data_IF_849511365651
#
_entry.id   IF_849511365651
#
_cell.length_a   1.000
_cell.length_b   1.000
_cell.length_c   1.000
_cell.angle_alpha   90.00
_cell.angle_beta   90.00
_cell.angle_gamma   90.00
#
_symmetry.space_group_name_H-M   'P 1'
#
loop_
_entity.id
_entity.type
_entity.pdbx_description
1 polymer ?
#
# COMPACT_ATOMS: atom_id res chain seq x y z
N UNK A 1 -7.66 4.40 6.84
CA UNK A 1 -8.41 5.57 7.38
C UNK A 1 -7.47 6.24 5.78
N UNK A 2 -8.92 6.82 5.28
CA UNK A 2 -8.37 7.11 3.67
C UNK A 2 -9.25 8.38 3.76
N UNK A 3 -9.09 9.55 2.84
CA UNK A 3 -7.62 10.05 2.01
C UNK A 3 -6.25 10.66 2.07
N UNK A 4 -5.04 10.44 1.89
CA UNK A 4 -4.37 11.52 1.71
C UNK A 4 -3.62 11.35 -0.05
N UNK A 5 -4.18 12.31 -0.60
CA UNK A 5 -4.02 12.13 -2.06
C UNK A 5 -2.49 12.75 -2.31
N UNK A 6 -2.07 13.42 -1.57
CA UNK A 6 -0.77 14.69 -1.21
C UNK A 6 0.08 13.85 -0.28
N UNK A 7 1.35 14.30 -0.64
CA UNK A 7 2.56 13.83 -0.26
C UNK A 7 3.12 14.50 1.39
N UNK A 8 2.63 15.79 0.94
CA UNK A 8 3.19 16.16 2.60
C UNK A 8 2.16 15.19 3.51
N UNK A 9 0.98 15.39 3.32
CA UNK A 9 0.18 14.92 4.10
C UNK A 9 0.38 13.14 4.58
N UNK A 10 1.67 11.85 3.90
CA UNK A 10 1.52 10.76 3.97
C UNK A 10 3.11 11.15 5.11
N UNK A 11 4.00 12.04 4.68
CA UNK A 11 4.98 12.26 5.71
C UNK A 11 4.51 12.81 7.12
N UNK A 12 3.67 13.68 7.04
CA UNK A 12 3.13 14.34 8.17
C UNK A 12 2.44 12.99 9.21
N UNK A 13 1.90 11.94 8.58
CA UNK A 13 1.69 10.87 8.99
C UNK A 13 2.89 9.56 9.52
N UNK A 14 3.08 9.52 8.76
CA UNK A 14 4.14 8.71 9.09
C UNK A 14 5.38 9.53 10.06
N UNK A 15 5.98 10.41 9.94
CA UNK A 15 6.97 11.58 10.82
C UNK A 15 5.99 11.66 12.17
N UNK A 16 4.79 11.76 12.73
CA UNK A 16 4.30 12.14 13.43
C UNK A 16 4.32 10.92 14.56
N UNK A 17 4.31 9.56 13.99
CA UNK A 17 4.54 8.58 14.58
C UNK A 17 6.13 8.06 14.66
N UNK A 18 7.23 8.45 14.21
CA UNK A 18 8.66 7.89 14.21
C UNK A 18 9.25 7.51 15.28
N UNK A 19 8.67 8.23 16.31
CA UNK A 19 9.29 8.56 18.02
C UNK A 19 8.82 6.78 18.51
N UNK A 20 7.76 5.82 18.19
CA UNK A 20 7.33 4.96 18.82
C UNK A 20 8.01 3.73 18.70
N UNK A 21 8.32 2.68 19.52
CA UNK A 21 8.47 1.55 19.79
C UNK A 21 8.79 0.46 18.47
N UNK A 22 7.02 0.89 17.53
CA UNK A 22 6.88 0.16 16.62
C UNK A 22 6.89 0.81 15.36
N UNK A 23 7.38 0.22 14.51
CA UNK A 23 7.57 0.61 12.58
C UNK A 23 6.40 0.90 11.97
N UNK A 24 6.02 2.29 11.54
CA UNK A 24 4.82 2.69 11.06
C UNK A 24 4.56 1.62 9.58
N UNK A 25 3.50 0.61 9.86
CA UNK A 25 2.99 -0.34 8.58
C UNK A 25 2.64 0.49 7.63
N UNK A 26 2.66 0.62 6.41
CA UNK A 26 1.39 0.92 5.65
C UNK A 26 1.49 0.94 4.01
N UNK A 27 0.79 0.97 2.97
CA UNK A 27 0.65 0.47 1.76
C UNK A 27 0.47 1.77 0.46
N UNK A 28 0.90 1.75 -0.11
CA UNK A 28 0.92 2.83 -1.49
C UNK A 28 0.29 2.10 -2.28
N UNK A 29 -1.33 2.76 -2.55
CA UNK A 29 -2.14 2.46 -4.10
C UNK A 29 -1.24 3.52 -4.91
N UNK A 30 -0.18 2.90 -5.79
CA UNK A 30 -0.33 3.71 -7.17
C UNK A 30 -1.48 3.46 -7.99
N UNK A 31 -2.06 3.76 -8.46
CA UNK A 31 -3.40 3.80 -9.15
C UNK A 31 -3.82 4.98 -9.77
N UNK A 32 -3.34 5.52 -11.70
CA UNK A 32 -3.61 6.32 -12.31
C UNK A 32 -5.21 6.20 -12.40
N UNK A 33 -6.08 7.03 -12.14
CA UNK A 33 -7.65 7.10 -12.62
C UNK A 33 -8.10 6.92 -14.26
N UNK A 34 -6.94 7.52 -15.13
CA UNK A 34 -7.00 6.78 -16.64
C UNK A 34 -6.75 5.50 -16.74
N UNK A 35 -5.55 4.68 -16.11
CA UNK A 35 -5.62 3.46 -16.61
C UNK A 35 -6.53 2.29 -16.25
N UNK A 36 -6.77 1.54 -17.19
CA UNK A 36 -8.75 0.80 -17.23
C UNK A 36 -7.77 -0.22 -16.24
N UNK A 37 -6.84 -0.77 -16.12
CA UNK A 37 -6.63 -1.65 -14.89
C UNK A 37 -6.69 -1.60 -13.75
N UNK A 38 -5.62 -0.31 -13.83
CA UNK A 38 -6.25 0.19 -12.14
C UNK A 38 -7.79 0.47 -11.84
N UNK A 39 -8.70 0.48 -12.55
CA UNK A 39 -10.06 0.39 -12.54
C UNK A 39 -10.55 -0.83 -12.07
N UNK A 40 -10.42 -1.66 -13.04
CA UNK A 40 -10.78 -3.16 -12.83
C UNK A 40 -10.13 -3.87 -11.78
N UNK A 41 -8.87 -3.59 -11.34
CA UNK A 41 -8.34 -4.43 -10.38
C UNK A 41 -8.44 -3.67 -8.79
N UNK A 42 -8.52 -2.31 -8.36
CA UNK A 42 -8.08 -1.41 -7.51
C UNK A 42 -9.24 -0.74 -7.13
N UNK A 43 -9.74 0.52 -8.27
CA UNK A 43 -10.57 1.49 -7.72
C UNK A 43 -12.04 1.27 -7.53
N UNK A 44 -12.54 -0.34 -8.57
CA UNK A 44 -14.12 -0.23 -8.39
C UNK A 44 -14.13 -1.31 -6.84
N UNK A 45 -12.97 -1.85 -6.54
CA UNK A 45 -13.08 -2.51 -5.06
C UNK A 45 -12.30 -2.10 -3.82
N UNK A 46 -12.09 -0.62 -4.08
CA UNK A 46 -11.69 0.16 -2.70
C UNK A 46 -12.82 0.45 -1.48
N UNK A 47 -13.90 0.46 -1.82
CA UNK A 47 -14.80 0.20 -0.68
C UNK A 47 -14.65 -1.37 0.19
N UNK A 48 -14.46 -2.09 -0.59
CA UNK A 48 -14.12 -3.39 0.39
C UNK A 48 -12.61 -3.83 0.59
N UNK A 49 -11.78 -3.02 -0.33
CA UNK A 49 -10.24 -3.16 0.51
C UNK A 49 -10.29 -2.23 1.78
N UNK A 50 -11.11 -0.70 1.62
CA UNK A 50 -11.53 -0.36 3.05
C UNK A 50 -12.50 -1.07 4.35
N UNK A 51 -13.31 -1.93 3.88
CA UNK A 51 -13.79 -2.31 4.74
C UNK A 51 -13.07 -3.27 5.69
N UNK A 52 -12.41 -4.46 4.66
CA UNK A 52 -11.28 -5.43 4.94
C UNK A 52 -9.93 -4.91 6.05
N UNK A 53 -9.56 -3.73 5.50
CA UNK A 53 -8.51 -3.71 5.92
C UNK A 53 -8.48 -2.82 7.68
N UNK A 54 -9.81 -2.63 8.00
CA UNK A 54 -10.17 -2.30 9.21
C UNK A 54 -9.13 -1.70 10.44
N UNK A 55 -8.64 -0.90 9.77
CA UNK A 55 -7.31 -0.08 10.36
C UNK A 55 -5.91 -0.95 11.26
N UNK A 56 -6.02 -1.87 10.60
CA UNK A 56 -4.85 -2.97 10.93
C UNK A 56 -3.39 -2.40 9.95
N UNK A 57 -3.78 -1.92 8.56
CA UNK A 57 -2.93 -1.46 7.95
C UNK A 57 -3.16 -0.20 6.90
N UNK A 58 -2.44 1.03 7.43
CA UNK A 58 -3.23 2.01 6.55
C UNK A 58 -2.84 2.26 5.12
N UNK A 59 -3.44 2.45 3.94
CA UNK A 59 -3.09 2.71 3.05
C UNK A 59 -3.31 4.62 2.87
N UNK A 60 -2.35 4.71 1.63
CA UNK A 60 -2.23 5.59 0.81
C UNK A 60 -2.55 5.74 -0.60
N UNK A 61 -3.29 6.79 -1.55
CA UNK A 61 -3.79 6.91 -2.77
C UNK A 61 -3.57 7.59 -3.47
N UNK A 62 -2.10 7.89 -4.10
CA UNK A 62 -1.88 9.62 -4.65
C UNK A 62 -2.72 10.02 -5.28
N UNK A 63 -3.01 11.20 -5.53
CA UNK A 63 -4.13 11.96 -6.32
C UNK A 63 -5.37 12.34 -6.45
N UNK A 64 -5.74 11.42 -5.35
CA UNK A 64 -7.49 11.59 -4.29
C UNK A 64 -7.61 12.71 -3.65
N UNK A 65 -8.16 13.41 -4.07
CA UNK A 65 -8.56 14.63 -2.97
C UNK A 65 -10.05 14.94 -2.91
N UNK A 66 -10.57 15.11 -1.00
CA UNK A 66 -11.91 15.52 -1.32
C UNK A 66 -12.68 16.55 -1.63
N UNK A 67 -11.73 17.44 -1.98
CA UNK A 67 -12.27 18.65 -2.80
C UNK A 67 -12.14 18.80 -4.57
N UNK A 68 -13.64 18.85 -4.88
CA UNK A 68 -13.40 18.78 -6.71
C UNK A 68 -13.01 20.23 -7.33
N UNK A 69 -11.56 19.76 -7.18
CA UNK A 69 -10.83 21.33 -7.96
C UNK A 69 -11.31 21.54 -9.24
N UNK A 70 -12.15 20.97 -10.03
CA UNK A 70 -11.76 20.64 -11.47
C UNK A 70 -13.57 20.22 -12.15
N UNK A 71 -13.86 19.96 -10.93
CA UNK A 71 -15.39 19.40 -11.57
C UNK A 71 -15.87 18.08 -12.23
N UNK A 72 -14.36 16.85 -11.87
CA UNK A 72 -14.60 16.23 -12.88
C UNK A 72 -15.07 14.83 -12.82
N UNK A 73 -15.35 14.24 -13.51
CA UNK A 73 -16.38 12.90 -13.19
C UNK A 73 -15.43 11.80 -12.44
N UNK A 74 -13.81 12.12 -12.68
CA UNK A 74 -13.04 10.82 -12.81
C UNK A 74 -12.45 11.03 -10.69
N UNK A 75 -13.82 10.13 -9.94
CA UNK A 75 -13.80 10.02 -8.50
C UNK A 75 -14.07 8.44 -8.50
N UNK A 76 -13.85 8.48 -6.88
CA UNK A 76 -13.82 7.23 -6.09
C UNK A 76 -14.28 7.47 -5.21
N UNK A 77 -15.31 6.58 -4.49
CA UNK A 77 -16.37 6.56 -3.18
C UNK A 77 -16.35 6.01 -2.56
N UNK A 78 -15.87 6.33 -0.75
CA UNK A 78 -15.11 5.59 0.50
C UNK A 78 -15.93 6.20 1.12
N UNK A 79 -17.05 5.11 1.94
CA UNK A 79 -18.28 5.41 3.17
C UNK A 79 -18.89 6.45 2.63
N UNK A 80 -19.47 6.79 2.05
CA UNK A 80 -20.16 7.85 1.14
C UNK A 80 -19.49 9.17 0.97
N UNK A 81 -17.94 9.12 0.87
CA UNK A 81 -17.54 10.32 0.62
C UNK A 81 -16.79 10.43 -0.81
N UNK A 82 -16.98 11.11 -1.22
CA UNK A 82 -16.45 11.08 -2.74
C UNK A 82 -15.35 11.77 -2.76
N UNK A 83 -13.93 11.07 -3.32
CA UNK A 83 -12.55 11.88 -3.79
C UNK A 83 -12.38 11.61 -4.95
N UNK A 84 -11.68 12.82 -5.61
CA UNK A 84 -11.19 13.02 -6.89
C UNK A 84 -10.12 13.19 -7.34
N UNK A 85 -9.89 12.45 -8.75
CA UNK A 85 -8.94 12.47 -8.88
C UNK A 85 -8.26 13.68 -9.56
N UNK A 86 -6.45 14.28 -9.03
CA UNK A 86 -6.10 15.32 -9.69
C UNK A 86 -4.43 14.83 -9.93
N UNK A 87 -4.62 14.55 -11.33
CA UNK A 87 -3.48 14.42 -12.36
C UNK A 87 -1.76 15.07 -11.54
N UNK A 88 -2.21 16.20 -11.30
CA UNK A 88 -1.05 16.94 -11.32
C UNK A 88 -0.65 16.94 -9.55
N UNK A 89 -1.18 16.58 -8.58
CA UNK A 89 -1.01 16.22 -7.34
C UNK A 89 -0.65 14.88 -7.46
N UNK A 90 -0.97 13.56 -8.27
CA UNK A 90 -0.70 12.39 -8.43
C UNK A 90 0.87 12.35 -9.27
N UNK A 91 1.06 13.36 -9.99
CA UNK A 91 2.57 13.11 -10.24
C UNK A 91 3.59 13.77 -9.73
N UNK A 92 3.06 15.28 -8.89
CA UNK A 92 3.95 15.54 -7.87
C UNK A 92 4.18 14.78 -6.59
N UNK A 93 3.04 14.19 -6.37
CA UNK A 93 3.46 13.09 -5.45
C UNK A 93 4.61 11.83 -5.52
N UNK A 94 4.65 11.34 -6.67
CA UNK A 94 5.49 10.24 -7.66
C UNK A 94 6.70 10.77 -7.25
N UNK A 95 6.76 12.17 -8.22
CA UNK A 95 8.03 12.99 -8.00
C UNK A 95 8.94 12.27 -6.86
N UNK A 96 8.22 12.81 -5.99
CA UNK A 96 8.45 12.79 -4.64
C UNK A 96 9.14 11.77 -3.65
N UNK A 97 8.17 11.12 -4.01
CA UNK A 97 8.54 9.24 -3.68
C UNK A 97 9.92 8.91 -4.70
N UNK A 98 9.99 9.11 -5.50
CA UNK A 98 10.73 8.96 -6.16
C UNK A 98 12.41 9.46 -5.36
N UNK A 99 12.37 10.88 -5.55
CA UNK A 99 13.11 11.74 -4.65
C UNK A 99 13.91 11.04 -3.45
N UNK A 100 12.78 10.84 -2.47
CA UNK A 100 12.89 10.89 -1.11
C UNK A 100 12.80 9.04 -0.58
N UNK A 101 12.09 8.32 -1.24
CA UNK A 101 12.19 6.72 -0.71
C UNK A 101 12.92 6.27 -2.30
N UNK A 102 13.35 6.51 -3.00
CA UNK A 102 13.94 6.19 -4.22
C UNK A 102 13.51 4.89 -4.94
N UNK A 103 12.02 5.32 -5.25
CA UNK A 103 11.11 4.24 -5.87
C UNK A 103 10.89 5.04 -7.50
N UNK A 104 11.23 4.55 -8.19
CA UNK A 104 11.09 4.86 -9.82
C UNK A 104 9.53 4.88 -10.15
N UNK A 105 9.36 5.51 -10.68
CA UNK A 105 8.02 5.52 -11.54
C UNK A 105 6.94 3.94 -12.21
N UNK A 106 6.41 3.49 -11.66
CA UNK A 106 5.72 2.21 -11.80
C UNK A 106 5.56 2.03 -13.31
N UNK A 107 5.03 2.83 -13.81
CA UNK A 107 4.16 2.85 -14.91
C UNK A 107 2.90 2.10 -15.26
N UNK A 108 2.81 1.35 -14.23
CA UNK A 108 1.53 0.43 -14.05
C UNK A 108 1.05 0.75 -12.72
N UNK A 109 0.00 -0.25 -12.38
CA UNK A 109 -0.89 -0.28 -11.30
C UNK A 109 0.06 -0.85 -10.07
N UNK A 110 0.57 -0.56 -9.32
CA UNK A 110 1.42 -1.21 -8.07
C UNK A 110 0.88 -0.58 -6.55
N UNK A 111 0.96 -1.76 -6.25
CA UNK A 111 1.24 -2.17 -4.56
C UNK A 111 2.40 -1.94 -3.89
N UNK A 112 2.77 -0.95 -3.20
CA UNK A 112 3.74 -0.50 -2.61
C UNK A 112 4.07 -0.75 -0.66
N UNK A 113 3.78 -2.52 -0.62
CA UNK A 113 3.79 -1.87 1.35
C UNK A 113 5.31 -1.55 2.05
N UNK A 114 5.13 -0.58 3.20
CA UNK A 114 6.55 0.00 3.25
C UNK A 114 6.14 -0.27 5.34
N UNK A 115 7.27 -0.59 5.48
CA UNK A 115 7.86 -0.51 6.96
C UNK A 115 8.87 0.48 7.59
N UNK A 116 8.62 1.55 7.95
CA UNK A 116 9.60 3.04 8.25
C UNK A 116 9.41 2.64 9.81
N UNK A 117 10.80 2.88 10.55
CA UNK A 117 11.01 2.85 11.87
C UNK A 117 11.58 4.36 11.90
N UNK A 118 12.34 4.62 11.76
CA UNK A 118 13.02 6.11 11.71
C UNK A 118 14.14 6.89 10.92
N UNK A 119 14.59 7.84 11.07
CA UNK A 119 15.01 8.55 10.25
C UNK A 119 15.03 8.76 8.44
N UNK A 120 15.58 7.90 7.52
CA UNK A 120 15.50 8.73 6.72
C UNK A 120 14.91 7.50 5.40
N UNK A 121 13.71 7.96 5.09
CA UNK A 121 12.93 7.33 4.17
C UNK A 121 13.56 6.43 3.03
N UNK A 122 14.76 6.64 2.43
CA UNK A 122 15.24 5.72 1.59
C UNK A 122 16.05 4.24 2.37
N UNK A 123 15.74 4.18 3.31
CA UNK A 123 16.42 2.83 3.85
C UNK A 123 14.86 2.18 4.80
N UNK A 124 13.72 2.66 4.43
CA UNK A 124 12.59 2.20 4.29
C UNK A 124 12.17 0.87 3.95
N UNK A 125 12.40 -0.69 4.30
CA UNK A 125 11.57 -1.87 4.09
C UNK A 125 10.56 -1.53 3.31
N UNK A 126 11.06 -1.82 1.82
CA UNK A 126 9.78 -2.12 1.12
C UNK A 126 9.16 -3.43 0.30
N UNK A 127 8.13 -3.52 -0.41
CA UNK A 127 7.89 -4.55 -1.21
C UNK A 127 7.00 -4.11 -2.28
N UNK A 128 7.04 -4.31 -3.55
CA UNK A 128 6.43 -3.54 -4.67
C UNK A 128 5.94 -4.57 -5.53
N UNK A 129 4.58 -4.65 -5.76
CA UNK A 129 3.62 -5.79 -6.33
C UNK A 129 3.42 -4.88 -7.46
N UNK A 130 3.59 -5.43 -8.90
CA UNK A 130 2.78 -5.27 -9.86
C UNK A 130 1.43 -5.93 -10.01
N UNK A 131 0.54 -4.84 -10.16
CA UNK A 131 -1.37 -5.46 -9.87
C UNK A 131 -1.24 -6.22 -11.28
N UNK A 132 -0.71 -5.80 -12.27
CA UNK A 132 -1.54 -5.74 -13.68
C UNK A 132 -0.57 -6.82 -14.35
N UNK A 133 0.22 -7.46 -14.49
CA UNK A 133 0.68 -8.98 -14.85
C UNK A 133 0.08 -9.24 -15.88
N UNK A 134 1.04 -9.69 -17.44
CA UNK A 134 0.30 -10.70 -18.00
C UNK A 134 -0.70 -11.92 -17.78
N UNK A 135 -2.00 -11.84 -17.52
CA UNK A 135 -2.63 -12.90 -16.73
C UNK A 135 -3.02 -12.92 -15.54
N UNK A 136 -2.60 -11.63 -14.70
CA UNK A 136 -3.44 -11.44 -13.30
C UNK A 136 -4.67 -11.68 -13.71
N UNK A 137 -5.64 -12.03 -13.09
CA UNK A 137 -7.28 -11.95 -12.83
C UNK A 137 -7.53 -11.06 -11.47
N UNK A 138 -8.77 -10.28 -11.68
CA UNK A 138 -9.04 -9.31 -10.93
C UNK A 138 -9.44 -10.32 -9.39
N UNK A 139 -9.81 -11.35 -9.65
CA UNK A 139 -9.89 -12.78 -8.19
C UNK A 139 -9.43 -12.89 -7.68
N UNK A 140 -7.82 -12.87 -8.10
CA UNK A 140 -6.44 -13.08 -7.59
C UNK A 140 -6.07 -12.20 -7.15
N UNK A 141 -6.11 -10.63 -7.97
CA UNK A 141 -5.76 -9.41 -6.67
C UNK A 141 -6.37 -9.10 -6.23
N UNK A 142 -7.57 -9.38 -5.88
CA UNK A 142 -8.49 -9.03 -4.91
C UNK A 142 -8.48 -10.43 -3.77
N UNK A 143 -8.35 -11.50 -3.80
CA UNK A 143 -7.52 -12.77 -2.54
C UNK A 143 -6.38 -12.28 -2.24
N UNK A 144 -5.42 -11.60 -3.09
CA UNK A 144 -4.01 -11.42 -2.20
C UNK A 144 -4.66 -10.48 -1.77
N UNK A 145 -5.39 -9.25 -2.00
CA UNK A 145 -5.30 -8.21 -0.82
C UNK A 145 -6.11 -8.62 0.68
N UNK A 146 -6.95 -9.95 0.39
CA UNK A 146 -7.65 -10.25 1.73
C UNK A 146 -6.63 -11.09 2.13
N UNK A 147 -6.11 -11.66 1.65
CA UNK A 147 -4.62 -12.23 2.32
C UNK A 147 -3.80 -10.88 3.37
N UNK A 148 -3.51 -10.16 2.62
CA UNK A 148 -2.59 -9.46 3.41
C UNK A 148 -3.61 -8.40 4.48
N UNK A 149 -4.90 -8.76 4.48
CA UNK A 149 -5.57 -7.84 5.27
C UNK A 149 -5.54 -8.64 6.39
N UNK A 150 -5.90 -10.32 6.23
CA UNK A 150 -5.78 -11.46 7.61
C UNK A 150 -4.67 -11.34 8.03
N UNK A 151 -3.45 -11.52 7.57
CA UNK A 151 -2.35 -11.39 8.07
C UNK A 151 -1.84 -10.30 8.74
N UNK A 152 -2.32 -9.02 8.42
CA UNK A 152 -2.21 -7.61 8.92
C UNK A 152 -2.79 -7.94 10.72
N UNK A 153 -4.72 -8.32 10.18
CA UNK A 153 -5.42 -8.38 11.72
C UNK A 153 -4.69 -9.63 12.34
N UNK A 154 -4.08 -10.57 12.56
CA UNK A 154 -3.24 -11.58 13.19
C UNK A 154 -2.21 -10.93 13.85
N UNK A 155 -1.09 -10.00 13.05
CA UNK A 155 -0.32 -9.72 13.56
C UNK A 155 -0.84 -8.42 14.67
N UNK A 156 -1.42 -7.61 14.26
CA UNK A 156 -2.13 -6.94 15.17
C UNK A 156 -2.25 -7.25 16.24
N UNK A 157 -3.24 -8.53 16.00
CA UNK A 157 -3.84 -8.75 17.45
C UNK A 157 -3.05 -9.26 18.67
N UNK A 158 -1.49 -10.25 18.01
CA UNK A 158 -0.76 -10.52 18.32
C UNK A 158 -0.31 -9.49 19.17
N UNK A 159 0.36 -8.81 18.98
CA UNK A 159 1.27 -7.19 19.29
C UNK A 159 0.66 -6.88 20.30
N UNK A 160 -1.18 -6.18 20.51
CA UNK A 160 -1.96 -5.78 21.12
C UNK A 160 -1.95 -7.23 22.44
N UNK A 161 -2.06 -8.26 22.16
CA UNK A 161 -1.87 -9.12 23.41
C UNK A 161 -0.43 -9.61 24.09
N UNK A 162 1.04 -9.54 23.11
CA UNK A 162 1.84 -8.76 23.46
C UNK A 162 2.13 -8.25 24.20
N UNK A 163 1.83 -6.88 24.52
CA UNK A 163 2.15 -5.44 24.89
C UNK A 163 1.07 -5.68 26.26
N UNK A 164 -0.15 -6.47 26.38
CA UNK A 164 -0.54 -6.36 27.76
C UNK A 164 -0.07 -7.13 28.58
N UNK A 165 0.88 -8.45 28.14
CA UNK A 165 1.63 -8.92 28.88
C UNK A 165 2.78 -9.04 29.43
N UNK A 166 3.47 -7.60 28.66
CA UNK A 166 5.03 -7.33 29.04
C UNK A 166 5.82 -8.09 28.26
N UNK A 167 5.56 -8.76 27.15
CA UNK A 167 6.48 -9.65 26.55
C UNK A 167 6.87 -9.06 25.53
N UNK A 168 8.53 -8.58 25.51
CA UNK A 168 9.09 -8.15 24.38
C UNK A 168 9.59 -9.47 23.42
N UNK A 169 8.63 -9.66 22.73
CA UNK A 169 9.32 -11.07 22.13
C UNK A 169 8.60 -11.33 20.76
N UNK A 170 8.38 -10.28 19.39
CA UNK A 170 8.01 -10.97 18.00
C UNK A 170 8.92 -10.13 17.16
N UNK A 171 10.14 -10.80 17.26
CA UNK A 171 11.31 -10.01 16.06
C UNK A 171 11.28 -10.12 14.75
N UNK A 172 10.00 -10.90 14.27
CA UNK A 172 9.89 -10.55 12.27
C UNK A 172 8.58 -9.30 12.46
N UNK A 173 8.96 -8.49 11.09
CA UNK A 173 8.04 -7.09 10.83
C UNK A 173 7.05 -7.72 10.06
N UNK A 174 5.85 -7.19 10.24
CA UNK A 174 4.64 -7.37 9.40
C UNK A 174 4.66 -7.63 7.95
N UNK A 175 5.74 -6.83 7.35
CA UNK A 175 6.09 -7.02 5.88
C UNK A 175 6.83 -8.73 5.93
N UNK A 176 7.78 -8.91 6.69
CA UNK A 176 8.09 -10.16 6.62
C UNK A 176 6.79 -10.97 6.47
N UNK A 177 5.91 -11.65 7.47
CA UNK A 177 4.85 -12.30 7.25
C UNK A 177 3.56 -12.11 6.57
N UNK A 178 3.57 -10.97 5.55
CA UNK A 178 3.33 -10.65 4.61
C UNK A 178 3.38 -11.58 3.57
N UNK A 179 5.12 -11.49 3.06
CA UNK A 179 5.85 -12.27 2.28
C UNK A 179 5.14 -13.45 2.43
N UNK A 180 5.36 -14.09 3.64
CA UNK A 180 5.63 -15.15 3.89
C UNK A 180 4.47 -16.00 3.88
N UNK A 181 3.09 -14.75 3.74
CA UNK A 181 1.91 -15.76 4.12
C UNK A 181 1.70 -15.76 2.32
N UNK A 182 1.89 -14.60 1.50
CA UNK A 182 1.38 -14.24 0.01
C UNK A 182 2.36 -15.41 -0.61
N UNK A 183 3.51 -15.59 -0.60
CA UNK A 183 4.30 -16.51 -1.10
C UNK A 183 3.72 -16.60 -2.53
N UNK A 184 4.27 -17.86 -2.98
CA UNK A 184 4.79 -18.70 -4.57
C UNK A 184 3.27 -18.66 -5.36
N UNK A 185 2.55 -19.25 -4.14
CA UNK A 185 1.02 -18.94 -4.55
C UNK A 185 0.26 -17.90 -5.09
N UNK A 186 0.42 -16.47 -5.36
CA UNK A 186 -0.32 -15.50 -5.28
C UNK A 186 1.08 -14.62 -6.41
N UNK A 187 2.10 -14.56 -5.75
CA UNK A 187 3.24 -13.64 -6.48
C UNK A 187 4.56 -14.36 -7.15
N UNK A 188 5.30 -13.72 -8.14
CA UNK A 188 6.22 -14.21 -8.52
C UNK A 188 7.32 -12.96 -8.30
N UNK A 189 9.02 -13.64 -7.95
CA UNK A 189 9.51 -12.21 -8.00
C UNK A 189 10.13 -12.12 -9.30
N UNK A 190 10.34 -10.53 -9.39
CA UNK A 190 10.77 -9.98 -10.63
C UNK A 190 12.32 -10.17 -10.32
N UNK A 191 12.59 -9.23 -8.99
CA UNK A 191 14.25 -9.00 -8.65
C UNK A 191 14.33 -8.74 -7.13
N UNK A 192 15.49 -9.21 -6.50
CA UNK A 192 15.64 -9.41 -5.05
C UNK A 192 17.12 -8.39 -5.24
N UNK A 193 16.91 -7.15 -4.73
CA UNK A 193 18.26 -6.59 -4.65
C UNK A 193 18.39 -6.56 -2.76
N UNK A 194 19.96 -6.42 -2.83
CA UNK A 194 20.68 -6.76 -1.64
C UNK A 194 20.97 -5.85 -0.48
N UNK A 195 19.64 -4.53 -0.53
CA UNK A 195 19.10 -3.32 -0.06
C UNK A 195 17.57 -3.21 0.02
N UNK A 196 16.63 -4.11 0.88
CA UNK A 196 16.02 -4.06 1.70
C UNK A 196 14.86 -3.74 0.64
N UNK A 197 14.60 -3.88 -0.64
CA UNK A 197 13.28 -3.69 -1.79
C UNK A 197 13.39 -4.85 -2.39
N UNK A 198 12.37 -6.00 -2.38
CA UNK A 198 11.24 -6.76 -3.17
C UNK A 198 10.57 -6.43 -4.30
N UNK A 199 10.79 -6.70 -5.13
CA UNK A 199 9.72 -6.41 -6.54
C UNK A 199 9.10 -7.60 -6.64
N UNK A 200 7.73 -7.83 -7.10
CA UNK A 200 6.99 -8.72 -7.52
C UNK A 200 5.83 -8.44 -8.20
N UNK A 201 5.33 -9.66 -8.94
CA UNK A 201 4.52 -9.48 -9.63
C UNK A 201 3.31 -10.45 -9.34
N UNK A 202 2.05 -9.99 -9.51
CA UNK A 202 0.98 -11.15 -9.60
C UNK A 202 1.43 -12.55 -11.01
N UNK A 203 1.17 -13.59 -10.03
CA UNK A 203 1.57 -14.71 -10.85
C UNK A 203 0.26 -15.04 -11.84
N UNK A 204 0.34 -15.68 -13.57
CA UNK A 204 -0.35 -15.61 -14.16
C UNK A 204 -1.04 -16.83 -13.81
N UNK A 205 -2.49 -17.28 -14.23
CA UNK A 205 -3.16 -18.27 -14.22
C UNK A 205 -2.76 -18.85 -15.53
N UNK A 206 -2.20 -19.89 -15.62
CA UNK A 206 -2.77 -20.68 -17.25
C UNK A 206 -3.56 -21.44 -17.35
#
# INVERSE_FOLDING_TARGET
MWPLGQYERLVYEIKRRENNEIPVIFGLLVADFHQQKCKEYILNYIERFDYKSDQYINFYLPGYLEEDLFNNDEKITIKQKDFYFNRDTYLNFLDKLEVDFKIDYPYNPVLILMEYDRGNFNRTKRIIIELDSNGSDIKQVGEMFERIFEIAKEVVSINDFSKSLMKDGLKKGLLDKIIEGIDISYITAIYKNTKEINKYRIKSVN
#
